data_IF_557726773546
#
_entry.id   IF_557726773546
#
_cell.length_a   1.000
_cell.length_b   1.000
_cell.length_c   1.000
_cell.angle_alpha   90.00
_cell.angle_beta   90.00
_cell.angle_gamma   90.00
#
_symmetry.space_group_name_H-M   'P 1'
#
loop_
_entity.id
_entity.type
_entity.pdbx_description
1 polymer ?
#
# COMPACT_ATOMS: atom_id res chain seq x y z
N UNK A 1 2.71 1.46 6.73
CA UNK A 1 4.44 1.30 7.54
C UNK A 1 3.75 -0.03 8.74
N UNK A 2 2.98 0.46 9.11
CA UNK A 2 3.25 -0.91 10.82
C UNK A 2 3.71 -2.49 10.49
N UNK A 3 2.67 -2.60 9.26
CA UNK A 3 2.97 -4.04 9.12
C UNK A 3 4.50 -4.35 8.24
N UNK A 4 4.79 -3.53 7.51
CA UNK A 4 6.21 -3.63 7.54
C UNK A 4 6.96 -3.57 8.66
N UNK A 5 7.21 -2.89 9.52
CA UNK A 5 7.84 -2.97 10.67
C UNK A 5 7.76 -4.19 11.66
N UNK A 6 6.47 -4.83 11.52
CA UNK A 6 5.67 -6.27 12.72
C UNK A 6 6.47 -6.87 11.50
N UNK A 7 6.50 -7.01 10.59
CA UNK A 7 7.24 -8.18 9.97
C UNK A 7 9.21 -8.20 10.05
N UNK A 8 8.98 -6.98 9.98
CA UNK A 8 11.02 -7.24 9.75
C UNK A 8 11.03 -7.50 11.06
N UNK A 9 10.47 -6.75 12.39
CA UNK A 9 11.03 -7.11 13.56
C UNK A 9 10.84 -8.81 13.69
N UNK A 10 9.56 -9.48 13.71
CA UNK A 10 9.31 -11.08 13.61
C UNK A 10 10.62 -11.25 12.56
N UNK A 11 11.37 -11.20 12.16
CA UNK A 11 11.91 -12.44 10.95
C UNK A 11 13.60 -11.55 11.45
N UNK A 12 13.30 -10.62 12.27
CA UNK A 12 14.68 -9.73 12.30
C UNK A 12 15.83 -9.63 11.45
N UNK A 13 15.01 -8.92 10.24
CA UNK A 13 15.66 -8.06 9.10
C UNK A 13 15.37 -7.09 8.89
N UNK A 14 15.82 -6.33 8.02
CA UNK A 14 16.12 -5.15 7.57
C UNK A 14 14.57 -4.68 6.56
N UNK A 15 15.58 -5.97 5.47
CA UNK A 15 14.06 -6.44 3.94
C UNK A 15 14.32 -8.04 4.32
N UNK A 16 12.86 -7.89 3.87
CA UNK A 16 11.86 -9.19 4.26
C UNK A 16 12.77 -10.61 3.37
N UNK A 17 12.73 -10.10 2.14
CA UNK A 17 13.16 -11.28 1.37
C UNK A 17 14.82 -11.86 1.33
N UNK A 18 15.43 -10.96 2.14
CA UNK A 18 17.20 -10.92 2.18
C UNK A 18 17.40 -12.57 2.32
N UNK A 19 16.71 -13.49 3.18
CA UNK A 19 17.00 -14.94 3.50
C UNK A 19 16.62 -15.73 2.48
N UNK A 20 16.02 -15.19 1.09
CA UNK A 20 15.47 -16.44 0.40
C UNK A 20 13.97 -16.84 0.23
N UNK A 21 13.08 -16.32 1.29
CA UNK A 21 11.77 -15.76 1.21
C UNK A 21 10.99 -14.92 0.48
N UNK A 22 9.67 -15.54 -0.26
CA UNK A 22 8.86 -14.35 -0.73
C UNK A 22 7.56 -14.24 -0.18
N UNK A 23 7.30 -12.51 0.14
CA UNK A 23 6.33 -11.87 0.69
C UNK A 23 5.88 -11.00 0.05
N UNK A 24 4.18 -10.73 0.18
CA UNK A 24 3.64 -10.20 -0.08
C UNK A 24 2.83 -9.28 0.64
N UNK A 25 2.81 -7.49 0.62
CA UNK A 25 1.79 -6.91 1.42
C UNK A 25 0.61 -7.10 0.37
N UNK A 26 -0.43 -7.21 0.97
CA UNK A 26 -2.30 -6.69 0.84
C UNK A 26 -2.09 -5.63 1.83
N UNK A 27 -2.72 -4.90 1.29
CA UNK A 27 -3.26 -3.06 1.67
C UNK A 27 -4.69 -2.76 1.43
N UNK A 28 -4.85 -2.32 1.62
CA UNK A 28 -7.30 -2.23 1.67
C UNK A 28 -7.18 -0.60 0.50
N UNK A 29 -5.72 0.13 0.61
CA UNK A 29 -5.92 0.88 -0.36
C UNK A 29 -4.27 0.75 -0.86
N UNK A 30 -4.02 1.78 -2.38
CA UNK A 30 -2.96 2.38 -2.44
C UNK A 30 -1.78 2.94 -1.73
N UNK A 31 -0.45 2.58 -1.75
CA UNK A 31 0.63 2.98 -1.08
C UNK A 31 0.22 4.37 -0.62
N UNK A 32 0.26 5.12 -0.62
CA UNK A 32 0.74 7.12 -0.07
C UNK A 32 1.95 7.10 -0.08
N UNK A 33 2.71 8.50 -0.86
CA UNK A 33 3.89 8.44 -1.41
C UNK A 33 4.73 8.03 0.22
N UNK A 34 4.61 8.43 1.35
CA UNK A 34 5.74 7.76 2.27
C UNK A 34 6.01 6.34 2.14
N UNK A 35 4.35 5.89 2.26
CA UNK A 35 3.99 3.94 2.40
C UNK A 35 5.11 3.36 0.88
N UNK A 36 4.73 4.34 -0.32
CA UNK A 36 5.44 3.66 -1.44
C UNK A 36 7.08 3.80 -1.43
N UNK A 37 7.19 4.47 -1.16
CA UNK A 37 8.78 4.61 -0.52
C UNK A 37 9.47 3.74 -0.10
N UNK A 38 8.54 3.23 1.34
CA UNK A 38 8.73 2.33 2.45
C UNK A 38 8.81 1.09 1.45
N UNK A 39 7.74 0.92 0.67
CA UNK A 39 7.30 -1.06 -0.10
C UNK A 39 8.94 -0.81 -0.59
N UNK A 40 9.64 0.26 -1.47
CA UNK A 40 10.47 -0.01 -2.18
C UNK A 40 11.97 -0.54 -1.45
N UNK A 41 12.27 -0.62 -0.15
CA UNK A 41 12.85 -0.98 0.75
C UNK A 41 12.28 -2.19 1.26
N UNK A 42 11.26 -2.03 1.64
CA UNK A 42 10.82 -3.54 2.81
C UNK A 42 10.85 -4.93 2.10
N UNK A 43 11.24 -5.25 1.43
CA UNK A 43 11.96 -6.49 0.50
C UNK A 43 10.90 -7.35 0.35
N UNK A 44 9.55 -7.06 -0.05
CA UNK A 44 8.01 -7.34 -0.67
C UNK A 44 8.77 -7.62 -2.17
N UNK A 45 7.78 -8.77 -2.66
CA UNK A 45 7.80 -9.35 -3.80
C UNK A 45 6.82 -9.12 -4.40
N UNK A 46 5.51 -8.39 -4.31
CA UNK A 46 4.72 -8.38 -4.47
C UNK A 46 3.41 -7.35 -3.67
N UNK A 47 2.77 -6.40 -4.13
CA UNK A 47 2.38 -5.53 -3.33
C UNK A 47 0.29 -5.46 -4.54
N UNK A 48 -0.41 -6.25 -3.48
CA UNK A 48 -1.78 -6.26 -3.78
C UNK A 48 -2.82 -4.72 -2.90
N UNK A 49 -3.29 -4.49 -4.14
CA UNK A 49 -4.45 -2.94 -3.65
C UNK A 49 -6.06 -3.14 -3.50
N UNK A 50 -6.34 -2.65 -2.96
CA UNK A 50 -7.79 -2.74 -2.96
C UNK A 50 -8.43 -1.75 -3.46
N UNK A 51 -8.21 -0.54 -2.55
CA UNK A 51 -9.00 0.62 -3.20
C UNK A 51 -7.78 1.80 -3.89
N UNK A 52 -8.41 2.42 -4.90
CA UNK A 52 -7.22 3.47 -5.50
C UNK A 52 -7.17 4.74 -4.71
N UNK A 53 -5.68 5.08 -5.03
CA UNK A 53 -5.28 6.60 -4.41
C UNK A 53 -6.86 7.79 -4.79
N UNK A 54 -7.82 7.62 -6.26
CA UNK A 54 -8.26 7.99 -6.54
C UNK A 54 -10.02 7.93 -5.49
N UNK A 55 -9.65 6.58 -5.22
CA UNK A 55 -10.84 5.74 -4.25
C UNK A 55 -10.74 6.71 -2.84
N UNK A 56 -9.90 7.00 -2.30
CA UNK A 56 -9.51 7.86 -1.02
C UNK A 56 -9.58 9.08 -1.01
N UNK A 57 -8.95 9.59 -1.98
CA UNK A 57 -9.23 11.38 -1.99
C UNK A 57 -10.21 11.12 -2.58
N UNK A 58 -11.17 10.57 -3.44
CA UNK A 58 -12.65 11.18 -3.39
C UNK A 58 -13.62 10.97 -2.36
N UNK A 59 -13.42 9.90 -1.98
CA UNK A 59 -14.52 9.65 -0.12
C UNK A 59 -13.87 9.93 1.26
N UNK A 60 -13.14 10.68 0.80
CA UNK A 60 -12.10 10.87 2.49
C UNK A 60 -11.37 12.23 2.31
N UNK A 61 -10.86 12.71 3.40
CA UNK A 61 -9.99 14.15 3.56
C UNK A 61 -8.56 13.87 3.25
N UNK A 62 -8.04 12.35 2.96
CA UNK A 62 -6.85 12.10 2.88
C UNK A 62 -5.94 12.42 1.95
N UNK A 63 -4.53 12.49 1.93
CA UNK A 63 -3.80 13.10 1.04
C UNK A 63 -3.27 12.06 0.62
N UNK A 64 -2.60 11.60 -0.95
CA UNK A 64 -1.93 10.51 -1.25
C UNK A 64 -0.57 10.82 -1.13
N UNK A 65 -0.42 12.00 -1.26
CA UNK A 65 0.55 12.72 -1.84
C UNK A 65 1.70 12.37 -2.82
N UNK A 66 2.40 13.20 -3.80
CA UNK A 66 3.12 12.66 -5.28
C UNK A 66 3.20 11.74 -5.20
N UNK A 67 3.32 10.77 -6.28
CA UNK A 67 4.04 9.35 -6.94
C UNK A 67 4.54 10.09 -8.23
N UNK A 68 5.77 8.97 -8.48
CA UNK A 68 6.09 9.20 -9.53
C UNK A 68 4.82 8.78 -11.36
N UNK A 69 5.07 9.34 -12.20
CA UNK A 69 4.38 8.96 -12.92
C UNK A 69 3.43 7.73 -13.17
N UNK A 70 4.95 7.02 -13.26
CA UNK A 70 4.81 5.68 -13.82
C UNK A 70 5.28 4.74 -12.35
N UNK A 71 4.60 4.98 -11.26
CA UNK A 71 5.07 4.74 -9.52
C UNK A 71 5.37 2.78 -9.70
N UNK A 72 3.96 2.19 -10.52
CA UNK A 72 3.63 0.96 -10.68
C UNK A 72 5.08 0.34 -11.33
N UNK A 73 5.08 0.88 -12.57
CA UNK A 73 6.11 0.52 -13.19
C UNK A 73 7.97 0.44 -12.53
N UNK A 74 7.95 1.48 -11.28
CA UNK A 74 9.40 1.52 -10.77
C UNK A 74 9.07 0.28 -10.07
N UNK A 75 7.90 0.25 -9.34
CA UNK A 75 8.34 -1.33 -8.37
C UNK A 75 8.31 -2.22 -8.94
N UNK A 76 7.97 -2.33 -10.29
CA UNK A 76 8.07 -3.78 -11.23
C UNK A 76 9.42 -4.40 -11.79
N UNK A 77 10.13 -2.85 -12.14
CA UNK A 77 11.64 -2.33 -12.36
C UNK A 77 12.66 -3.30 -11.32
N UNK A 78 11.84 -2.72 -10.29
CA UNK A 78 12.48 -3.91 -8.49
C UNK A 78 12.03 -4.77 -8.34
N UNK A 79 11.68 -6.17 -9.63
CA UNK A 79 10.71 -7.36 -8.85
C UNK A 79 9.83 -7.16 -7.81
N UNK A 80 8.97 -5.72 -7.68
CA UNK A 80 7.92 -5.89 -7.19
C UNK A 80 6.38 -5.79 -7.84
N UNK A 81 5.87 -7.02 -8.15
CA UNK A 81 4.29 -7.27 -8.91
C UNK A 81 3.10 -6.66 -8.61
N UNK A 82 3.17 -5.51 -9.28
CA UNK A 82 1.67 -4.75 -8.19
C UNK A 82 0.41 -5.27 -8.89
N UNK A 83 -0.89 -5.39 -8.05
CA UNK A 83 -1.91 -5.89 -8.73
C UNK A 83 -2.91 -4.74 -7.63
N UNK A 84 -3.97 -4.66 -8.82
CA UNK A 84 -4.95 -3.22 -7.92
C UNK A 84 -6.21 -3.93 -8.53
N UNK A 85 -7.22 -3.25 -7.33
CA UNK A 85 -8.63 -3.64 -7.47
C UNK A 85 -9.42 -4.70 -7.25
N UNK A 86 -8.20 -5.63 -5.94
CA UNK A 86 -9.11 -6.77 -5.31
C UNK A 86 -9.84 -5.97 -4.73
N UNK A 87 -11.12 -6.56 -4.79
CA UNK A 87 -12.01 -6.03 -3.80
C UNK A 87 -12.54 -4.99 -3.69
N UNK A 88 -12.42 -4.00 -4.50
CA UNK A 88 -12.21 -2.60 -4.78
C UNK A 88 -13.76 -1.60 -4.17
N UNK A 89 -14.56 -3.13 -4.95
CA UNK A 89 -16.09 -2.16 -4.31
C UNK A 89 -16.20 -2.28 -2.70
N UNK A 90 -15.83 -3.26 -2.09
CA UNK A 90 -15.84 -3.58 -0.93
C UNK A 90 -14.75 -2.33 0.23
N UNK A 91 -13.90 -2.28 -0.80
CA UNK A 91 -12.54 -1.61 0.02
C UNK A 91 -13.41 -0.04 -0.30
N UNK A 92 -13.36 0.80 -1.05
CA UNK A 92 -14.68 1.75 -1.44
C UNK A 92 -15.69 2.10 0.05
N UNK A 93 -16.46 0.79 0.28
CA UNK A 93 -17.32 0.59 1.30
C UNK A 93 -17.27 1.01 2.30
N UNK A 94 -16.13 0.24 2.79
CA UNK A 94 -15.60 0.73 3.98
C UNK A 94 -15.23 2.55 3.89
N UNK A 95 -14.58 3.42 3.04
CA UNK A 95 -13.94 4.20 2.98
C UNK A 95 -15.08 5.28 3.01
N UNK A 96 -16.20 5.08 2.67
CA UNK A 96 -17.52 5.56 2.41
C UNK A 96 -17.89 6.06 3.81
N UNK A 97 -18.00 4.72 4.06
CA UNK A 97 -18.71 4.92 5.75
C UNK A 97 -17.60 5.90 6.43
N UNK A 98 -16.89 5.38 6.73
CA UNK A 98 -15.40 6.57 7.53
C UNK A 98 -15.70 7.51 6.96
N UNK A 99 -15.59 8.01 5.66
CA UNK A 99 -15.58 9.70 5.27
C UNK A 99 -17.22 10.32 5.41
N UNK A 100 -18.61 8.99 5.70
CA UNK A 100 -19.54 10.24 6.34
C UNK A 100 -19.98 9.75 7.66
N UNK A 101 -19.07 9.30 8.56
CA UNK A 101 -19.38 9.36 9.73
C UNK A 101 -18.38 9.83 10.49
N UNK A 102 -16.82 9.78 9.96
CA UNK A 102 -15.77 11.60 10.70
C UNK A 102 -16.15 12.60 10.92
N UNK A 103 -16.21 12.27 12.18
CA UNK A 103 -16.51 14.38 12.76
C UNK A 103 -15.37 15.22 12.58
N UNK A 104 -15.28 16.15 11.20
CA UNK A 104 -14.13 17.28 10.62
C UNK A 104 -13.48 17.44 12.19
N UNK A 105 -12.17 17.06 12.14
CA UNK A 105 -11.55 17.78 13.08
C UNK A 105 -11.34 19.84 13.02
#
# INVERSE_FOLDING_TARGET
>A
MLAYMAAQQRLSSFRLNEQGGHYTLATSAQPCCQCYGATVWAGVDALLIGARSEDVEELTEFDEGPLPADWIGELERRGIAVRRDILRDEARAVLAEYGASGTPY
#
